data_IF_387136904395
#
_entry.id   IF_387136904395
#
_cell.length_a   1.000
_cell.length_b   1.000
_cell.length_c   1.000
_cell.angle_alpha   90.00
_cell.angle_beta   90.00
_cell.angle_gamma   90.00
#
_symmetry.space_group_name_H-M   'P 1'
#
loop_
_entity.id
_entity.type
_entity.pdbx_description
1 polymer ?
#
# COMPACT_ATOMS: atom_id res chain seq x y z
N UNK A 1 27.45 18.81 -46.42
CA UNK A 1 26.79 18.38 -45.69
C UNK A 1 26.56 18.75 -44.29
N UNK A 2 25.01 19.56 -44.68
CA UNK A 2 24.93 20.69 -43.32
C UNK A 2 25.22 20.42 -41.96
N UNK A 3 25.87 21.15 -41.07
CA UNK A 3 25.73 21.48 -39.51
C UNK A 3 24.52 21.98 -39.53
N UNK A 4 23.54 21.37 -38.69
CA UNK A 4 22.58 22.42 -38.55
C UNK A 4 22.80 23.15 -37.08
N UNK A 5 22.67 24.10 -37.14
CA UNK A 5 23.03 25.63 -36.11
C UNK A 5 21.34 25.57 -35.26
N UNK A 6 21.38 25.42 -34.19
CA UNK A 6 19.57 25.70 -33.71
C UNK A 6 20.40 27.33 -33.03
N UNK A 7 19.27 27.98 -33.56
CA UNK A 7 19.59 29.64 -33.31
C UNK A 7 18.51 29.47 -32.09
N UNK A 8 18.75 29.88 -31.06
CA UNK A 8 17.63 30.55 -29.95
C UNK A 8 17.14 32.49 -29.70
N UNK A 9 16.30 32.24 -30.53
CA UNK A 9 16.00 34.09 -30.63
C UNK A 9 15.60 34.51 -29.13
N UNK A 10 16.23 35.24 -28.45
CA UNK A 10 15.82 36.47 -27.76
C UNK A 10 15.75 37.71 -27.85
N UNK A 11 14.76 38.20 -28.38
CA UNK A 11 14.65 39.83 -27.79
C UNK A 11 13.33 40.34 -27.12
N UNK A 12 14.16 40.63 -26.34
CA UNK A 12 13.09 41.31 -24.73
C UNK A 12 13.78 42.68 -24.48
N UNK A 13 13.51 43.81 -24.98
CA UNK A 13 14.17 45.25 -24.92
C UNK A 13 14.38 45.36 -23.26
N UNK A 14 15.58 46.02 -23.48
CA UNK A 14 16.37 46.30 -21.95
C UNK A 14 15.38 47.81 -21.51
N UNK A 15 14.75 47.84 -20.72
CA UNK A 15 14.59 49.09 -20.36
C UNK A 15 14.23 48.98 -18.82
N UNK A 16 15.15 49.07 -17.25
CA UNK A 16 15.17 49.43 -16.22
C UNK A 16 16.21 49.20 -15.48
N UNK A 17 16.63 50.15 -14.58
CA UNK A 17 18.09 50.33 -14.00
C UNK A 17 17.67 49.66 -12.05
N UNK A 18 18.07 48.43 -11.84
CA UNK A 18 18.16 48.18 -10.91
C UNK A 18 19.41 47.09 -10.54
N UNK A 19 20.10 47.65 -9.50
CA UNK A 19 21.00 46.39 -8.66
C UNK A 19 21.60 45.28 -9.04
N UNK A 20 23.19 45.47 -9.59
CA UNK A 20 23.65 44.09 -9.84
C UNK A 20 23.80 43.62 -9.03
N UNK A 21 23.19 42.62 -8.59
CA UNK A 21 23.88 41.54 -7.50
C UNK A 21 24.57 40.79 -8.58
N UNK A 22 25.72 40.56 -7.70
CA UNK A 22 26.67 39.16 -8.07
C UNK A 22 26.25 38.08 -8.50
N UNK A 23 26.07 37.66 -9.75
CA UNK A 23 26.25 36.53 -10.67
C UNK A 23 26.72 35.35 -10.43
N UNK A 24 25.81 34.42 -9.19
CA UNK A 24 26.93 33.56 -9.05
C UNK A 24 26.31 32.11 -9.53
N UNK A 25 26.71 31.86 -10.92
CA UNK A 25 26.36 30.59 -11.69
C UNK A 25 25.70 29.21 -10.52
N UNK A 26 26.67 29.44 -9.33
CA UNK A 26 26.47 28.19 -8.40
C UNK A 26 24.95 28.31 -7.51
N UNK A 27 24.56 29.65 -7.15
CA UNK A 27 23.26 29.69 -6.30
C UNK A 27 22.37 29.23 -7.45
N UNK A 28 22.22 29.89 -8.92
CA UNK A 28 21.16 29.18 -9.79
C UNK A 28 21.22 27.55 -10.32
N UNK A 29 22.34 27.37 -10.68
CA UNK A 29 22.61 25.79 -10.05
C UNK A 29 22.19 25.15 -9.28
N UNK A 30 22.13 25.77 -7.62
CA UNK A 30 21.16 25.40 -6.15
C UNK A 30 20.22 25.33 -6.57
N UNK A 31 19.70 26.46 -7.11
CA UNK A 31 18.11 26.44 -7.22
C UNK A 31 17.49 25.70 -8.25
N UNK A 32 18.31 25.41 -9.30
CA UNK A 32 17.92 24.43 -10.72
C UNK A 32 17.97 23.10 -9.74
N UNK A 33 18.87 23.13 -9.01
CA UNK A 33 18.92 21.10 -8.28
C UNK A 33 18.02 21.30 -7.20
N UNK A 34 17.41 22.43 -6.55
CA UNK A 34 16.20 22.20 -5.91
C UNK A 34 14.71 22.34 -6.64
N UNK A 35 14.87 23.27 -8.15
CA UNK A 35 13.64 22.99 -8.77
C UNK A 35 13.43 21.79 -8.97
N UNK A 36 14.54 20.91 -9.67
CA UNK A 36 14.72 19.72 -10.11
C UNK A 36 14.33 18.38 -8.61
N UNK A 37 14.32 19.03 -7.93
CA UNK A 37 13.34 17.70 -6.92
C UNK A 37 11.47 17.86 -7.17
N UNK A 38 12.19 16.80 -8.54
CA UNK A 38 10.74 16.52 -9.17
C UNK A 38 9.79 15.99 -7.49
N UNK A 39 8.98 16.25 -6.75
CA UNK A 39 8.04 15.33 -5.76
C UNK A 39 6.98 14.27 -6.47
N UNK A 40 7.72 13.27 -6.68
CA UNK A 40 7.25 12.44 -7.88
C UNK A 40 5.88 11.95 -6.52
N UNK A 41 5.12 11.85 -7.80
CA UNK A 41 3.30 11.48 -7.19
C UNK A 41 3.59 10.50 -6.65
N UNK A 42 3.25 9.77 -5.53
CA UNK A 42 3.25 8.61 -5.36
C UNK A 42 2.25 7.39 -5.44
N UNK A 43 2.11 6.42 -6.59
CA UNK A 43 0.50 5.94 -7.04
C UNK A 43 0.49 4.52 -5.90
N UNK A 44 -0.69 4.36 -5.38
CA UNK A 44 -0.82 3.15 -4.95
C UNK A 44 -1.54 2.24 -5.32
N UNK A 45 -1.16 0.65 -5.09
CA UNK A 45 -2.01 -0.48 -5.55
C UNK A 45 -3.13 -0.73 -4.44
N UNK A 46 -4.23 -0.86 -4.36
CA UNK A 46 -5.02 -0.91 -3.09
C UNK A 46 -5.66 -2.22 -3.30
N UNK A 47 -5.19 -3.30 -2.71
CA UNK A 47 -5.09 -4.77 -2.88
C UNK A 47 -6.18 -5.37 -2.10
N UNK A 48 -7.41 -5.83 -2.76
CA UNK A 48 -8.18 -6.67 -2.11
C UNK A 48 -8.70 -8.04 -2.51
N UNK A 49 -8.61 -8.78 -1.53
CA UNK A 49 -8.70 -10.05 -1.30
C UNK A 49 -10.19 -10.67 -1.55
N UNK A 50 -10.26 -10.95 -2.58
CA UNK A 50 -12.10 -11.48 -2.22
C UNK A 50 -12.42 -12.46 -3.13
N UNK A 51 -13.69 -13.47 -2.45
CA UNK A 51 -14.62 -14.27 -3.01
C UNK A 51 -16.17 -14.27 -2.08
N UNK A 52 -16.73 -14.38 -3.01
CA UNK A 52 -18.21 -14.24 -2.95
C UNK A 52 -18.91 -13.07 -1.24
N UNK A 53 -18.31 -12.11 -2.36
CA UNK A 53 -18.55 -11.22 -1.01
C UNK A 53 -19.07 -9.64 -1.46
N UNK A 54 -20.11 -10.10 -2.89
CA UNK A 54 -20.41 -8.93 -3.60
C UNK A 54 -21.24 -7.60 -3.30
N UNK A 55 -22.21 -7.79 -2.29
CA UNK A 55 -22.47 -6.64 -1.38
C UNK A 55 -21.83 -5.96 -1.02
N UNK A 56 -20.28 -6.59 -0.66
CA UNK A 56 -19.51 -5.41 0.69
C UNK A 56 -18.74 -4.99 -0.59
N UNK A 57 -18.42 -5.47 -2.18
CA UNK A 57 -17.70 -4.71 -3.03
C UNK A 57 -18.29 -3.72 -3.74
N UNK A 58 -19.82 -3.84 -3.61
CA UNK A 58 -20.79 -2.99 -4.35
C UNK A 58 -20.81 -1.32 -3.48
N UNK A 59 -20.36 -1.64 -1.94
CA UNK A 59 -20.45 -0.61 -1.20
C UNK A 59 -18.96 -0.01 -1.01
N UNK A 60 -17.60 -0.98 -1.29
CA UNK A 60 -16.88 -0.76 -0.78
C UNK A 60 -16.07 0.60 -2.01
N UNK A 61 -16.36 -0.11 -3.31
CA UNK A 61 -14.96 0.54 -4.44
C UNK A 61 -16.38 1.73 -4.54
N UNK A 62 -17.19 2.02 -4.67
CA UNK A 62 -17.38 3.53 -4.35
C UNK A 62 -17.02 4.70 -3.38
N UNK A 63 -17.06 3.99 -2.04
CA UNK A 63 -16.62 4.40 -0.69
C UNK A 63 -14.99 4.35 -0.79
N UNK A 64 -13.98 3.56 -1.21
CA UNK A 64 -12.48 3.97 -1.10
C UNK A 64 -12.53 4.57 -2.55
N UNK A 65 -12.65 4.72 -3.62
CA UNK A 65 -12.94 6.02 -4.28
C UNK A 65 -12.83 7.02 -4.08
N UNK A 66 -14.08 7.46 -3.30
CA UNK A 66 -14.14 8.64 -2.99
C UNK A 66 -13.24 9.05 -1.57
N UNK A 67 -13.33 8.28 -0.75
CA UNK A 67 -12.49 8.41 0.48
C UNK A 67 -11.20 9.25 -0.03
N UNK A 68 -10.08 7.96 -0.95
CA UNK A 68 -8.82 8.46 -1.82
C UNK A 68 -8.74 9.45 -2.77
N UNK A 69 -9.62 9.43 -3.26
CA UNK A 69 -9.74 10.83 -4.14
C UNK A 69 -9.54 12.33 -3.27
N UNK A 70 -10.40 11.95 -2.39
CA UNK A 70 -10.87 13.59 -1.43
C UNK A 70 -9.19 13.51 -0.84
N UNK A 71 -8.66 12.66 -0.45
CA UNK A 71 -7.36 12.50 -0.16
C UNK A 71 -6.46 12.82 -1.12
N UNK A 72 -6.66 12.95 -2.50
CA UNK A 72 -5.72 13.08 -3.32
C UNK A 72 -4.96 12.14 -3.57
N UNK A 73 -5.00 11.12 -3.18
CA UNK A 73 -4.01 9.61 -3.59
C UNK A 73 -4.40 9.14 -4.84
N UNK A 74 -3.28 9.14 -5.67
CA UNK A 74 -3.38 8.56 -6.85
C UNK A 74 -3.33 6.92 -6.71
N UNK A 75 -4.49 5.79 -6.88
CA UNK A 75 -4.61 5.06 -7.01
C UNK A 75 -5.29 3.90 -8.00
N UNK A 76 -4.96 2.67 -8.15
CA UNK A 76 -5.86 1.38 -8.50
C UNK A 76 -5.82 0.56 -7.91
N UNK A 77 -7.54 -0.13 -7.96
CA UNK A 77 -8.33 -0.82 -7.17
C UNK A 77 -8.11 -2.46 -8.07
N UNK A 78 -7.11 -3.18 -7.06
CA UNK A 78 -7.44 -4.53 -8.04
C UNK A 78 -7.87 -5.19 -6.65
N UNK A 79 -8.93 -6.10 -7.38
CA UNK A 79 -10.03 -6.77 -6.67
C UNK A 79 -9.39 -8.32 -7.06
N UNK A 80 -8.89 -8.86 -6.29
CA UNK A 80 -7.95 -10.71 -6.51
C UNK A 80 -9.48 -11.43 -6.08
N UNK A 81 -10.03 -12.00 -6.93
CA UNK A 81 -10.84 -12.90 -7.14
C UNK A 81 -10.30 -14.28 -7.14
N UNK A 82 -10.37 -14.98 -6.04
CA UNK A 82 -10.06 -16.48 -5.78
C UNK A 82 -11.50 -17.35 -6.24
N UNK A 83 -11.71 -17.89 -7.20
CA UNK A 83 -12.35 -18.59 -8.09
C UNK A 83 -12.48 -19.64 -8.12
N UNK A 84 -11.30 -20.65 -7.24
CA UNK A 84 -11.24 -22.01 -6.55
C UNK A 84 -12.30 -22.64 -5.56
N UNK A 85 -12.76 -23.55 -4.93
CA UNK A 85 -13.36 -24.28 -4.00
C UNK A 85 -12.39 -24.68 -3.00
N UNK A 86 -11.32 -24.43 -2.85
CA UNK A 86 -10.11 -24.42 -1.83
C UNK A 86 -10.41 -23.39 -0.61
N UNK A 87 -10.36 -23.49 0.67
CA UNK A 87 -10.11 -22.67 1.38
C UNK A 87 -9.78 -20.75 1.28
N UNK A 88 -10.40 -20.28 1.72
CA UNK A 88 -9.84 -18.77 0.90
C UNK A 88 -8.80 -19.12 2.04
N UNK A 89 -7.72 -17.85 0.79
CA UNK A 89 -6.49 -17.50 1.40
C UNK A 89 -5.78 -16.28 0.95
N UNK A 90 -6.17 -15.76 2.15
CA UNK A 90 -6.08 -14.05 1.91
C UNK A 90 -4.73 -13.71 1.67
N UNK A 91 -3.47 -14.46 2.17
CA UNK A 91 -2.47 -14.16 1.49
C UNK A 91 -1.79 -14.09 0.52
N UNK A 92 -2.05 -15.21 -0.51
CA UNK A 92 -1.63 -15.67 -1.49
C UNK A 92 -2.33 -14.88 -2.81
N UNK A 93 -4.23 -14.49 -2.14
CA UNK A 93 -4.61 -13.24 -3.16
C UNK A 93 -3.64 -12.12 -2.93
N UNK A 94 -3.26 -11.35 -1.69
CA UNK A 94 -2.21 -10.48 -1.75
C UNK A 94 -0.98 -10.50 -2.49
N UNK A 95 -0.09 -11.40 -2.10
CA UNK A 95 1.08 -11.76 -3.08
C UNK A 95 0.37 -11.62 -4.78
N UNK A 96 -0.86 -12.64 -5.22
CA UNK A 96 -0.92 -12.19 -6.79
C UNK A 96 -0.97 -10.73 -6.96
N UNK A 97 -1.80 -10.05 -6.23
CA UNK A 97 -2.50 -8.46 -6.42
C UNK A 97 -0.82 -8.06 -6.60
N UNK A 98 0.27 -8.39 -5.34
CA UNK A 98 1.32 -7.80 -5.78
C UNK A 98 1.44 -7.86 -6.95
N UNK A 99 2.15 -8.80 -7.51
CA UNK A 99 2.67 -9.37 -8.81
C UNK A 99 1.87 -8.82 -9.88
N UNK A 100 0.59 -8.97 -10.12
CA UNK A 100 -0.29 -8.21 -10.96
C UNK A 100 -0.29 -7.20 -11.53
N UNK A 101 -0.11 -6.42 -9.97
CA UNK A 101 -0.14 -4.76 -9.86
C UNK A 101 0.69 -4.13 -11.02
N UNK A 102 0.37 -3.20 -11.52
CA UNK A 102 0.94 -2.26 -12.50
C UNK A 102 2.68 -1.77 -11.68
N UNK A 103 3.45 -2.12 -12.30
CA UNK A 103 4.83 -1.57 -11.89
C UNK A 103 5.08 -0.02 -11.44
N UNK A 104 4.17 1.32 -11.75
CA UNK A 104 4.08 1.90 -11.54
C UNK A 104 3.44 2.31 -10.10
N UNK A 105 2.71 1.52 -9.95
CA UNK A 105 2.48 1.69 -8.13
C UNK A 105 3.37 1.85 -7.16
N UNK A 106 3.83 2.69 -6.57
CA UNK A 106 5.16 2.96 -5.78
C UNK A 106 4.71 1.82 -4.58
N UNK A 107 3.84 1.75 -4.26
CA UNK A 107 3.42 1.19 -2.69
C UNK A 107 1.83 0.23 -3.17
N UNK A 108 1.83 -0.71 -1.77
CA UNK A 108 0.17 -1.54 -2.10
C UNK A 108 -0.20 -0.92 -0.69
N UNK A 109 -1.68 -1.28 -0.53
CA UNK A 109 -2.62 -1.14 0.79
C UNK A 109 -2.96 -2.54 0.76
N UNK A 110 -2.84 -3.67 1.64
CA UNK A 110 -3.96 -4.69 1.46
C UNK A 110 -4.90 -4.11 2.59
N UNK A 111 -5.91 -4.65 1.73
CA UNK A 111 -7.07 -3.79 2.23
C UNK A 111 -8.23 -5.24 2.40
N UNK A 112 -9.00 -5.05 3.62
CA UNK A 112 -10.32 -5.99 3.97
C UNK A 112 -11.48 -5.64 3.03
N UNK A 113 -11.93 -6.21 2.35
CA UNK A 113 -13.37 -5.82 1.37
C UNK A 113 -14.51 -4.98 2.43
N UNK A 114 -14.42 -5.65 3.56
CA UNK A 114 -15.48 -5.32 4.65
C UNK A 114 -15.17 -4.03 5.73
N UNK A 115 -13.97 -3.18 5.22
CA UNK A 115 -13.58 -2.61 6.43
C UNK A 115 -13.56 -1.04 6.10
N UNK A 116 -14.86 -0.23 5.77
CA UNK A 116 -14.83 0.69 5.73
C UNK A 116 -14.07 2.06 6.36
N UNK A 117 -13.47 3.37 5.72
CA UNK A 117 -12.75 4.00 6.43
C UNK A 117 -13.80 5.39 6.85
N UNK A 118 -14.07 5.90 8.51
CA UNK A 118 -14.79 7.08 8.26
C UNK A 118 -14.12 8.18 8.43
N UNK A 119 -13.43 8.10 9.38
CA UNK A 119 -12.19 9.13 9.84
C UNK A 119 -11.84 9.69 8.65
N UNK A 120 -11.67 10.36 8.03
CA UNK A 120 -10.60 11.53 6.95
C UNK A 120 -9.51 11.37 7.46
N UNK A 121 -9.14 11.70 8.23
CA UNK A 121 -7.53 12.13 9.08
C UNK A 121 -6.99 10.68 8.82
N UNK A 122 -7.34 9.17 8.54
CA UNK A 122 -6.64 8.11 8.63
C UNK A 122 -5.88 8.42 7.31
N UNK A 123 -4.17 7.92 7.46
CA UNK A 123 -3.76 8.77 6.35
C UNK A 123 -3.64 7.36 5.11
N UNK A 124 -3.54 7.20 3.97
CA UNK A 124 -3.35 6.37 3.32
C UNK A 124 -2.20 6.70 2.28
N UNK A 125 -1.42 7.84 2.33
CA UNK A 125 -0.26 8.07 1.73
C UNK A 125 0.96 7.19 1.72
N UNK A 126 1.93 7.76 0.54
CA UNK A 126 3.03 6.95 0.87
C UNK A 126 3.41 6.47 1.84
N UNK A 127 3.90 5.09 2.44
CA UNK A 127 4.81 4.71 3.69
C UNK A 127 6.17 5.31 3.77
N UNK A 128 6.79 6.39 3.61
CA UNK A 128 7.99 6.16 3.64
C UNK A 128 8.93 5.79 4.92
N UNK A 129 8.43 6.18 5.86
CA UNK A 129 9.11 5.79 7.05
C UNK A 129 8.87 4.21 7.83
N UNK A 130 8.41 3.20 6.80
CA UNK A 130 8.01 2.32 6.99
C UNK A 130 6.92 1.67 7.30
N UNK A 131 6.23 0.08 7.06
CA UNK A 131 4.91 -0.03 7.15
C UNK A 131 3.96 0.89 7.90
N UNK A 132 2.87 0.88 7.53
CA UNK A 132 2.08 1.86 8.36
C UNK A 132 0.82 0.82 8.18
N UNK A 133 -0.15 0.15 9.32
CA UNK A 133 -1.02 -0.04 10.03
C UNK A 133 -2.26 0.75 10.01
N UNK A 134 -3.05 1.03 9.16
CA UNK A 134 -3.89 1.85 9.01
C UNK A 134 -5.12 1.16 10.15
N UNK A 135 -5.58 0.11 10.33
CA UNK A 135 -6.97 -0.16 11.23
C UNK A 135 -6.05 -0.93 12.53
N UNK A 136 -5.64 0.51 13.49
CA UNK A 136 -4.82 0.31 14.81
C UNK A 136 -5.95 -0.51 15.88
N UNK A 137 -5.29 -1.49 16.56
CA UNK A 137 -6.21 -2.16 17.41
C UNK A 137 -7.14 -1.41 18.31
N UNK A 138 -6.62 0.00 18.23
CA UNK A 138 -7.39 1.28 19.33
C UNK A 138 -8.36 1.48 18.54
N UNK A 139 -8.65 1.27 17.30
CA UNK A 139 -9.67 1.90 15.82
C UNK A 139 -9.99 1.01 15.28
N UNK A 140 -10.09 -0.44 15.44
CA UNK A 140 -10.81 -1.74 14.66
C UNK A 140 -12.08 -2.02 15.51
N UNK A 141 -12.97 -2.40 15.04
CA UNK A 141 -14.06 -2.84 15.57
C UNK A 141 -14.38 -3.87 15.91
N UNK A 142 -13.42 -5.02 16.19
CA UNK A 142 -13.34 -5.93 16.54
C UNK A 142 -12.37 -6.84 17.23
N UNK A 143 -10.67 -6.33 16.79
CA UNK A 143 -9.56 -7.05 17.25
C UNK A 143 -8.32 -5.87 17.91
N UNK A 144 -8.26 -6.05 19.14
CA UNK A 144 -7.77 -5.32 20.30
C UNK A 144 -6.55 -5.56 20.58
N UNK A 145 -6.17 -6.71 20.51
CA UNK A 145 -4.46 -7.00 20.85
C UNK A 145 -3.31 -6.66 20.05
N UNK A 146 -2.59 -6.11 21.07
CA UNK A 146 -1.21 -5.25 20.79
C UNK A 146 -0.55 -5.41 19.74
N UNK A 147 -0.32 -6.67 18.73
CA UNK A 147 0.42 -7.26 18.08
C UNK A 147 -0.91 -7.48 16.74
N UNK A 148 -2.07 -6.99 16.38
CA UNK A 148 -2.60 -6.80 15.57
C UNK A 148 -2.31 -6.33 14.13
N UNK A 149 -2.42 -7.03 13.21
CA UNK A 149 -1.91 -6.23 12.09
C UNK A 149 -2.80 -6.38 10.79
N UNK A 150 -3.84 -7.07 11.10
CA UNK A 150 -4.80 -7.23 9.97
C UNK A 150 -5.82 -6.20 9.41
N UNK A 151 -7.07 -6.07 9.19
CA UNK A 151 -7.43 -5.05 8.54
C UNK A 151 -6.80 -5.00 6.75
N UNK A 152 -6.40 -3.19 7.34
CA UNK A 152 -5.63 -2.69 6.33
C UNK A 152 -3.98 -2.19 6.84
N UNK A 153 -3.36 -2.72 5.99
CA UNK A 153 -2.03 -2.33 5.93
C UNK A 153 -1.12 -1.61 4.64
N UNK A 154 -0.50 -0.59 4.85
CA UNK A 154 0.47 -0.43 3.93
C UNK A 154 2.14 -0.25 3.96
N UNK A 155 2.48 -0.65 2.81
CA UNK A 155 3.86 -1.42 2.69
C UNK A 155 4.30 -0.57 1.20
N UNK A 156 5.43 -0.05 1.20
CA UNK A 156 6.03 0.35 -0.29
C UNK A 156 6.22 -1.27 -0.75
N UNK A 157 6.50 -1.22 -1.94
CA UNK A 157 6.97 -2.42 -3.01
C UNK A 157 7.91 -2.70 -2.44
N UNK A 158 9.00 -1.74 -2.09
CA UNK A 158 10.68 -2.16 -1.78
C UNK A 158 10.42 -3.01 -0.48
N UNK A 159 9.37 -2.64 0.64
CA UNK A 159 9.13 -3.15 1.94
C UNK A 159 9.00 -4.38 1.29
N UNK A 160 7.87 -4.96 0.76
CA UNK A 160 7.09 -5.90 0.66
C UNK A 160 7.89 -7.39 -0.06
N UNK A 161 8.73 -6.29 -1.17
CA UNK A 161 9.63 -7.33 -1.46
C UNK A 161 10.92 -7.87 -0.69
N UNK A 162 10.92 -6.68 0.09
CA UNK A 162 12.39 -7.37 1.13
C UNK A 162 11.55 -8.47 2.25
N UNK A 163 10.97 -8.34 2.70
CA UNK A 163 10.28 -9.24 3.79
C UNK A 163 9.56 -10.39 2.93
N UNK A 164 10.04 -10.81 1.56
CA UNK A 164 9.43 -11.81 0.94
C UNK A 164 7.59 -12.20 0.96
N UNK A 165 7.41 -10.99 1.07
CA UNK A 165 5.36 -10.70 0.93
C UNK A 165 5.09 -11.74 1.85
N UNK A 166 4.07 -11.99 1.98
CA UNK A 166 2.84 -12.83 2.80
C UNK A 166 3.39 -14.31 2.75
N UNK A 167 3.35 -15.01 3.81
CA UNK A 167 3.31 -16.44 3.00
C UNK A 167 2.02 -17.21 2.82
N UNK A 168 2.13 -18.14 1.77
CA UNK A 168 1.35 -18.43 1.00
C UNK A 168 0.53 -19.84 1.53
N UNK A 169 0.80 -20.04 3.11
CA UNK A 169 0.70 -21.47 4.02
C UNK A 169 -1.08 -21.15 4.31
N UNK A 170 -1.19 -19.50 4.88
CA UNK A 170 -2.32 -19.58 5.48
C UNK A 170 -3.58 -19.86 4.83
N UNK A 171 -4.47 -21.44 4.91
CA UNK A 171 -5.51 -21.50 4.24
C UNK A 171 -6.31 -21.45 5.17
N UNK A 172 -7.32 -20.62 5.14
CA UNK A 172 -8.51 -20.50 6.33
C UNK A 172 -8.26 -18.69 7.12
N UNK A 173 -9.23 -19.23 8.18
CA UNK A 173 -9.13 -17.58 9.09
C UNK A 173 -8.03 -18.05 9.91
N UNK A 174 -7.00 -16.57 9.80
CA UNK A 174 -6.08 -16.22 10.97
C UNK A 174 -4.69 -16.18 10.36
N UNK A 175 -4.00 -15.65 11.11
CA UNK A 175 -2.44 -15.95 11.62
C UNK A 175 -1.55 -15.20 10.51
N UNK A 176 -2.15 -15.01 9.06
CA UNK A 176 -1.32 -14.82 8.24
C UNK A 176 -0.50 -13.34 8.19
N UNK A 177 -1.61 -12.37 8.94
CA UNK A 177 -1.19 -10.99 9.06
C UNK A 177 -0.27 -11.20 10.68
N UNK A 178 -0.34 -11.68 11.29
CA UNK A 178 0.82 -12.00 12.61
C UNK A 178 1.70 -12.54 12.09
N UNK A 179 1.59 -13.38 11.07
CA UNK A 179 2.96 -13.78 10.38
C UNK A 179 4.20 -12.83 9.51
N UNK A 180 2.96 -12.29 8.92
CA UNK A 180 3.95 -11.04 8.07
C UNK A 180 4.22 -10.10 9.04
N UNK A 181 3.56 -9.73 10.17
CA UNK A 181 4.42 -8.46 11.09
C UNK A 181 5.35 -8.96 11.81
N UNK A 182 5.94 -10.44 11.57
CA UNK A 182 6.94 -11.15 12.51
C UNK A 182 8.36 -10.97 11.30
N UNK A 183 7.66 -10.92 9.79
CA UNK A 183 8.66 -10.67 8.56
C UNK A 183 9.13 -9.21 8.36
N UNK A 184 8.34 -8.18 9.04
CA UNK A 184 8.40 -6.83 9.02
C UNK A 184 9.39 -6.46 10.33
N UNK A 185 9.31 -7.39 11.24
CA UNK A 185 9.87 -7.39 12.91
C UNK A 185 11.49 -7.27 12.16
N UNK A 186 11.56 -8.86 12.00
CA UNK A 186 12.41 -9.42 11.70
C UNK A 186 13.54 -8.51 10.78
N UNK A 187 13.19 -8.10 9.90
CA UNK A 187 13.84 -7.25 8.70
C UNK A 187 14.22 -5.97 8.91
N UNK A 188 13.81 -5.53 10.67
CA UNK A 188 14.09 -4.17 11.12
C UNK A 188 12.84 -2.88 11.12
N UNK A 189 11.93 -3.77 10.36
CA UNK A 189 11.08 -2.31 10.31
C UNK A 189 9.97 -2.22 11.06
N UNK A 190 10.12 -0.63 11.64
CA UNK A 190 8.67 -0.95 12.43
C UNK A 190 7.49 -0.26 11.89
N UNK A 191 6.66 -0.95 12.82
CA UNK A 191 4.82 -0.95 11.97
C UNK A 191 4.87 0.37 12.93
N UNK A 192 3.93 1.27 11.61
CA UNK A 192 3.41 2.52 12.16
C UNK A 192 2.26 2.71 12.21
N UNK A 193 1.16 3.46 13.22
CA UNK A 193 0.75 3.08 13.23
C UNK A 193 -0.45 4.53 13.33
N UNK A 194 -1.92 4.98 13.26
CA UNK A 194 -2.77 6.32 13.04
C UNK A 194 -2.50 6.88 14.52
N UNK A 195 -1.92 7.60 15.15
CA UNK A 195 -1.61 8.79 16.51
C UNK A 195 -3.40 9.89 16.64
N UNK A 196 -3.63 10.27 17.62
CA UNK A 196 -4.61 11.08 18.14
C UNK A 196 -5.73 11.42 17.31
N UNK A 197 -6.34 9.82 17.17
CA UNK A 197 -7.64 9.92 16.27
C UNK A 197 -8.59 10.09 17.48
N UNK A 198 -9.63 10.42 17.87
CA UNK A 198 -10.27 10.46 18.74
C UNK A 198 -12.03 9.69 18.78
N UNK A 199 -11.71 9.55 17.10
CA UNK A 199 -13.31 8.68 16.88
C UNK A 199 -13.24 7.09 17.35
N UNK A 200 -12.52 6.88 18.06
CA UNK A 200 -12.37 5.44 18.73
C UNK A 200 -12.76 4.07 18.13
N UNK A 201 -12.94 2.86 18.38
CA UNK A 201 -13.58 1.52 17.84
C UNK A 201 -15.23 1.86 16.79
N UNK A 202 -15.73 2.83 16.96
CA UNK A 202 -16.84 2.99 16.60
C UNK A 202 -17.15 4.15 15.32
N UNK A 203 -16.64 4.94 15.64
CA UNK A 203 -16.14 5.76 14.44
C UNK A 203 -15.34 6.14 13.72
N UNK A 204 -14.04 5.72 13.64
CA UNK A 204 -13.04 5.39 12.47
C UNK A 204 -13.25 4.45 11.26
N UNK A 205 -13.69 2.91 11.48
CA UNK A 205 -14.39 2.55 10.64
C UNK A 205 -15.57 1.91 10.53
N UNK A 206 -16.58 2.02 9.70
CA UNK A 206 -17.41 0.61 8.72
C UNK A 206 -17.11 -0.82 8.90
N UNK A 207 -17.61 -1.35 9.67
CA UNK A 207 -17.19 -3.03 9.52
C UNK A 207 -18.78 -3.38 8.81
N UNK A 208 -18.55 -3.59 7.48
CA UNK A 208 -19.66 -4.06 6.38
C UNK A 208 -20.27 -5.47 6.28
N UNK A 209 -20.17 -6.61 6.82
CA UNK A 209 -20.78 -7.79 7.22
C UNK A 209 -21.63 -8.47 6.96
N UNK A 210 -21.74 -9.13 5.56
CA UNK A 210 -23.19 -9.70 5.56
C UNK A 210 -23.54 -9.70 6.51
N UNK A 211 -25.10 -10.14 6.50
CA UNK A 211 -26.13 -10.38 7.72
C UNK A 211 -26.41 -12.12 7.90
N UNK A 212 -25.97 -12.94 6.69
CA UNK A 212 -25.21 -14.07 6.98
C UNK A 212 -24.28 -14.62 7.62
N UNK A 213 -23.76 -14.04 8.72
CA UNK A 213 -22.80 -15.15 9.53
C UNK A 213 -22.35 -16.15 9.27
N UNK A 214 -21.49 -16.36 7.72
CA UNK A 214 -20.40 -17.69 7.67
C UNK A 214 -19.63 -17.98 8.83
N UNK A 215 -19.53 -18.77 9.39
CA UNK A 215 -18.54 -19.19 10.64
C UNK A 215 -17.28 -18.73 10.03
N UNK A 216 -16.83 -18.69 10.83
CA UNK A 216 -15.05 -18.41 10.15
C UNK A 216 -14.45 -19.92 10.43
N UNK A 217 -13.78 -20.18 9.24
CA UNK A 217 -12.84 -21.36 8.88
C UNK A 217 -11.70 -21.34 9.95
N UNK A 218 -12.08 -21.87 11.21
CA UNK A 218 -10.89 -21.72 12.28
C UNK A 218 -9.56 -22.87 12.31
N UNK A 219 -10.49 -23.93 11.37
CA UNK A 219 -9.05 -24.81 11.15
C UNK A 219 -8.24 -25.19 10.55
N UNK A 220 -7.14 -25.10 11.74
CA UNK A 220 -5.51 -25.41 10.78
C UNK A 220 -4.99 -26.36 10.26
N UNK A 221 -4.50 -26.45 9.59
CA UNK A 221 -3.16 -27.40 8.75
C UNK A 221 -2.13 -27.21 8.82
N UNK A 222 -1.30 -28.33 8.70
CA UNK A 222 0.25 -28.53 9.31
C UNK A 222 0.75 -27.42 10.12
N UNK A 223 1.96 -27.06 10.03
CA UNK A 223 2.58 -26.04 10.79
C UNK A 223 2.22 -24.45 10.51
N UNK A 224 1.08 -24.38 10.18
CA UNK A 224 0.22 -22.75 10.44
C UNK A 224 0.67 -21.99 12.31
N UNK A 225 1.85 -22.22 12.28
CA UNK A 225 2.16 -21.80 13.49
C UNK A 225 2.47 -20.23 13.46
N UNK A 226 1.47 -19.47 14.62
CA UNK A 226 2.50 -18.18 15.16
C UNK A 226 3.52 -17.51 15.43
N UNK A 227 4.57 -18.56 15.80
CA UNK A 227 5.60 -18.27 16.33
C UNK A 227 7.32 -18.52 15.78
N UNK A 228 6.73 -18.95 14.14
CA UNK A 228 7.83 -19.00 13.23
C UNK A 228 8.01 -18.30 12.14
N UNK A 229 8.83 -17.25 11.92
CA UNK A 229 9.41 -16.80 10.64
C UNK A 229 9.56 -17.92 9.63
N UNK A 230 8.98 -18.82 8.59
CA UNK A 230 9.09 -19.42 7.96
C UNK A 230 10.37 -18.91 6.66
N UNK A 231 11.67 -19.31 7.37
CA UNK A 231 12.71 -18.35 6.75
C UNK A 231 12.90 -19.72 5.22
N UNK A 232 11.80 -20.25 4.77
CA UNK A 232 12.11 -21.06 3.29
C UNK A 232 11.22 -20.25 2.74
N UNK A 233 11.51 -19.59 1.43
CA UNK A 233 11.34 -19.40 0.24
C UNK A 233 9.50 -20.70 -0.05
N UNK A 234 8.87 -19.61 -0.13
CA UNK A 234 7.55 -20.25 -0.39
C UNK A 234 7.51 -20.52 -1.89
N UNK A 235 8.42 -21.44 -2.37
CA UNK A 235 8.91 -22.06 -3.75
C UNK A 235 9.37 -20.68 -4.53
N UNK A 236 10.03 -21.40 -5.37
CA UNK A 236 10.85 -20.44 -6.33
C UNK A 236 9.46 -19.35 -6.79
N UNK A 237 9.78 -18.36 -6.92
CA UNK A 237 9.52 -17.01 -7.99
C UNK A 237 9.68 -17.43 -9.55
N UNK A 238 8.63 -17.74 -10.50
CA UNK A 238 9.50 -18.46 -11.47
C UNK A 238 10.29 -17.22 -11.47
N UNK A 239 11.32 -17.42 -12.26
CA UNK A 239 12.36 -16.34 -13.09
C UNK A 239 12.10 -15.98 -14.13
N UNK A 240 11.50 -15.20 -14.42
CA UNK A 240 11.29 -14.72 -15.57
C UNK A 240 12.95 -14.56 -16.37
N UNK A 241 12.41 -14.97 -17.38
CA UNK A 241 13.92 -15.57 -18.26
C UNK A 241 13.61 -14.55 -19.36
N UNK A 242 13.71 -13.14 -19.35
CA UNK A 242 13.50 -12.42 -20.60
C UNK A 242 14.30 -13.16 -21.46
N UNK A 243 13.94 -14.25 -22.69
CA UNK A 243 14.57 -14.64 -23.91
C UNK A 243 15.18 -13.41 -24.89
N UNK A 244 15.77 -13.30 -25.05
CA UNK A 244 16.58 -12.38 -25.97
C UNK A 244 16.18 -12.95 -27.45
#
# INVERSE_FOLDING_TARGET
>A
MSQNKLEVYSELHANTQTARKHFDPGDELKKLRNIKTYNKTHKMALLVPFRNCTNELKEFAPHMMKFLNNQRIPHTIYVINQVDDLRFNRATLVNIGFIESHPDCDYIAIHDVDLLPLNPKLNYSFPSEGPFHVSSPDLHPLYHYSEFTGGILLMTRKHYEKVNGMSNKFWGWGSEDDELALRILHFGFKIRRPLGLKTGVWNTFRHIHETVRRPRDKIRFFHQNKKKVDGRTDGRTPTMNHAS
#
